data_IF_954884295219
#
_entry.id   IF_954884295219
#
_cell.length_a   1.000
_cell.length_b   1.000
_cell.length_c   1.000
_cell.angle_alpha   90.00
_cell.angle_beta   90.00
_cell.angle_gamma   90.00
#
_symmetry.space_group_name_H-M   'P 1'
#
loop_
_entity.id
_entity.type
_entity.pdbx_description
1 polymer ?
#
# COMPACT_ATOMS: atom_id res chain seq x y z
N UNK A 1 -25.75 19.77 -1.78
CA UNK A 1 -24.12 20.24 -2.00
C UNK A 1 -24.22 18.81 -0.48
N UNK A 2 -22.95 18.12 -0.75
CA UNK A 2 -22.30 17.16 0.17
C UNK A 2 -21.51 18.09 0.85
N UNK A 3 -21.45 18.52 2.13
CA UNK A 3 -20.81 19.35 2.69
C UNK A 3 -19.24 19.01 2.85
N UNK A 4 -18.67 17.56 1.85
CA UNK A 4 -17.33 17.32 2.04
C UNK A 4 -16.92 16.66 3.37
N UNK A 5 -17.55 16.39 4.40
CA UNK A 5 -17.50 15.84 5.63
C UNK A 5 -17.76 14.28 5.64
N UNK A 6 -16.42 13.76 6.33
CA UNK A 6 -16.54 12.26 6.37
C UNK A 6 -16.85 11.68 7.70
N UNK A 7 -17.04 11.10 7.88
CA UNK A 7 -17.02 10.47 9.44
C UNK A 7 -16.28 10.88 10.37
N UNK A 8 -14.47 10.01 9.29
CA UNK A 8 -13.38 10.38 9.88
C UNK A 8 -12.82 12.05 10.57
N UNK A 9 -13.72 12.40 9.75
CA UNK A 9 -13.63 14.18 10.00
C UNK A 9 -14.49 14.85 11.25
N UNK A 10 -15.79 14.30 11.15
CA UNK A 10 -16.86 14.75 11.98
C UNK A 10 -17.46 14.48 13.03
N UNK A 11 -16.71 12.69 13.34
CA UNK A 11 -17.57 12.52 15.13
C UNK A 11 -16.09 12.04 15.40
N UNK A 12 -16.57 12.34 16.99
CA UNK A 12 -15.33 11.62 18.36
C UNK A 12 -14.64 10.14 18.13
N UNK A 13 -13.60 10.57 18.39
CA UNK A 13 -12.61 9.26 18.87
C UNK A 13 -13.09 7.89 18.77
N UNK A 14 -14.40 8.19 20.13
CA UNK A 14 -15.32 6.88 20.64
C UNK A 14 -16.02 6.37 19.93
N UNK A 15 -16.62 7.17 19.25
CA UNK A 15 -17.74 6.99 18.28
C UNK A 15 -16.71 5.63 16.66
N UNK A 16 -15.74 6.33 15.71
CA UNK A 16 -14.50 6.00 15.17
C UNK A 16 -14.15 4.44 15.49
N UNK A 17 -14.21 4.53 16.82
CA UNK A 17 -13.07 3.23 17.67
C UNK A 17 -14.24 2.33 17.65
N UNK A 18 -15.36 2.91 17.86
CA UNK A 18 -16.61 1.54 17.93
C UNK A 18 -17.21 1.42 16.39
N UNK A 19 -17.08 2.18 15.97
CA UNK A 19 -17.36 1.96 14.02
C UNK A 19 -16.54 1.29 13.55
N UNK A 20 -15.18 1.28 13.91
CA UNK A 20 -14.01 0.51 13.66
C UNK A 20 -13.89 -1.05 13.67
N UNK A 21 -14.55 -0.85 15.13
CA UNK A 21 -14.23 -2.50 15.74
C UNK A 21 -15.45 -3.32 15.46
N UNK A 22 -16.16 -2.84 15.05
CA UNK A 22 -17.66 -3.24 14.73
C UNK A 22 -18.01 -4.52 15.81
N UNK A 23 -19.29 -4.96 15.48
CA UNK A 23 -19.54 -6.35 15.94
C UNK A 23 -18.67 -7.41 16.57
N UNK A 24 -18.92 -8.16 17.44
CA UNK A 24 -18.32 -9.27 18.17
C UNK A 24 -17.97 -10.32 16.94
N UNK A 25 -18.94 -10.59 16.12
CA UNK A 25 -18.82 -11.33 15.07
C UNK A 25 -17.95 -10.99 13.92
N UNK A 26 -17.43 -9.36 13.73
CA UNK A 26 -16.58 -8.31 12.68
C UNK A 26 -15.12 -8.76 13.99
N UNK A 27 -15.38 -8.69 14.50
CA UNK A 27 -14.02 -9.34 15.52
C UNK A 27 -13.44 -10.39 15.90
N UNK A 28 -14.06 -11.28 15.57
CA UNK A 28 -14.05 -12.93 15.28
C UNK A 28 -13.19 -12.96 14.17
N UNK A 29 -14.01 -12.11 12.17
CA UNK A 29 -13.50 -12.35 11.74
C UNK A 29 -12.22 -11.66 11.10
N UNK A 30 -11.97 -10.42 11.69
CA UNK A 30 -10.73 -9.89 11.60
C UNK A 30 -9.51 -11.15 12.53
N UNK A 31 -9.68 -11.39 13.62
CA UNK A 31 -8.65 -12.85 14.03
C UNK A 31 -8.64 -13.81 13.42
N UNK A 32 -9.81 -14.06 12.65
CA UNK A 32 -9.13 -15.42 11.46
C UNK A 32 -8.60 -14.83 10.27
N UNK A 33 -8.83 -14.11 9.55
CA UNK A 33 -7.78 -13.02 8.82
C UNK A 33 -6.20 -13.00 9.03
N UNK A 34 -6.61 -11.99 10.64
CA UNK A 34 -4.82 -12.18 10.90
C UNK A 34 -4.25 -13.42 11.08
N UNK A 35 -4.76 -14.97 11.75
CA UNK A 35 -4.19 -15.71 11.69
C UNK A 35 -3.93 -16.01 9.92
N UNK A 36 -4.69 -16.83 9.26
CA UNK A 36 -4.19 -16.74 8.22
C UNK A 36 -3.25 -15.90 7.28
N UNK A 37 -3.20 -14.63 7.63
CA UNK A 37 -2.40 -14.09 6.94
C UNK A 37 -0.82 -14.22 7.70
N UNK A 38 -0.97 -14.57 9.32
CA UNK A 38 0.68 -14.72 10.02
C UNK A 38 0.99 -16.22 9.54
N UNK A 39 -0.09 -17.55 9.52
CA UNK A 39 0.45 -18.47 8.51
C UNK A 39 0.76 -18.56 7.03
N UNK A 40 0.61 -17.32 6.36
CA UNK A 40 0.83 -17.49 5.07
C UNK A 40 2.31 -16.90 4.91
N UNK A 41 3.09 -16.07 6.48
CA UNK A 41 4.25 -15.59 6.59
C UNK A 41 5.17 -16.65 6.45
N UNK A 42 4.83 -17.88 7.11
CA UNK A 42 5.77 -19.29 8.07
C UNK A 42 6.13 -19.94 5.94
N UNK A 43 5.54 -19.56 4.67
CA UNK A 43 5.10 -20.21 3.50
C UNK A 43 6.35 -19.34 2.97
N UNK A 44 7.58 -20.36 2.67
CA UNK A 44 8.18 -19.76 2.00
C UNK A 44 8.09 -20.27 0.49
N UNK A 45 7.76 -21.20 0.23
CA UNK A 45 7.52 -21.42 -1.17
C UNK A 45 6.05 -20.20 -1.73
N UNK A 46 5.18 -19.61 -1.03
CA UNK A 46 3.92 -18.20 -1.43
C UNK A 46 5.20 -17.63 -1.97
N UNK A 47 5.71 -17.43 -1.21
CA UNK A 47 6.46 -15.90 -2.03
C UNK A 47 7.27 -16.01 -2.83
N UNK A 48 8.18 -17.48 -3.32
CA UNK A 48 8.88 -17.52 -4.64
C UNK A 48 7.47 -17.98 -5.54
N UNK A 49 6.56 -18.29 -5.49
CA UNK A 49 5.10 -18.46 -6.24
C UNK A 49 4.63 -17.30 -7.12
N UNK A 50 4.81 -16.40 -5.90
CA UNK A 50 4.04 -14.96 -6.23
C UNK A 50 5.20 -13.93 -6.83
N UNK A 51 6.84 -14.10 -7.10
CA UNK A 51 8.13 -13.68 -7.88
C UNK A 51 7.80 -14.09 -8.56
N UNK A 52 7.21 -15.64 -9.17
CA UNK A 52 7.50 -16.02 -10.62
C UNK A 52 6.15 -15.41 -11.02
N UNK A 53 5.23 -15.53 -11.16
CA UNK A 53 4.13 -14.76 -11.14
C UNK A 53 4.54 -13.42 -11.97
N UNK A 54 4.96 -12.90 -10.82
CA UNK A 54 5.57 -11.23 -11.52
C UNK A 54 6.57 -11.19 -12.60
N UNK A 55 6.98 -11.63 -12.67
CA UNK A 55 8.32 -12.28 -13.56
C UNK A 55 7.72 -12.66 -14.31
N UNK A 56 6.64 -12.88 -14.86
CA UNK A 56 6.10 -13.78 -16.05
C UNK A 56 5.13 -12.50 -16.53
N UNK A 57 5.01 -11.88 -15.77
CA UNK A 57 3.97 -10.67 -15.90
C UNK A 57 4.72 -9.70 -16.32
N UNK A 58 5.91 -9.44 -16.54
CA UNK A 58 7.01 -8.51 -16.83
C UNK A 58 7.03 -7.41 -15.78
N UNK A 59 6.91 -7.50 -14.52
CA UNK A 59 6.87 -6.71 -13.64
C UNK A 59 8.15 -6.70 -12.84
N UNK A 60 8.82 -7.67 -13.03
CA UNK A 60 10.21 -8.18 -11.99
C UNK A 60 11.30 -8.72 -13.27
N UNK A 61 12.25 -8.31 -13.71
CA UNK A 61 13.33 -8.64 -14.05
C UNK A 61 14.04 -10.16 -13.58
N UNK A 62 13.99 -10.97 -13.93
CA UNK A 62 14.60 -12.13 -13.22
C UNK A 62 15.88 -12.57 -13.27
N UNK A 63 16.83 -11.30 -13.76
CA UNK A 63 18.19 -11.07 -13.68
C UNK A 63 18.41 -10.41 -12.00
N UNK A 64 17.33 -9.63 -11.45
CA UNK A 64 17.60 -8.77 -10.53
C UNK A 64 16.28 -9.42 -9.60
N UNK A 65 15.75 -10.52 -9.19
CA UNK A 65 15.41 -10.71 -7.83
C UNK A 65 15.45 -10.58 -6.53
N UNK A 66 15.26 -10.00 -5.72
CA UNK A 66 16.04 -9.75 -5.06
C UNK A 66 16.04 -10.84 -3.62
N UNK A 67 17.13 -11.01 -3.16
CA UNK A 67 17.39 -12.24 -2.08
C UNK A 67 16.52 -11.98 -0.61
N UNK A 68 16.02 -12.57 -0.13
CA UNK A 68 15.54 -12.33 1.19
C UNK A 68 15.34 -11.31 2.09
N UNK A 69 16.92 -11.30 2.16
CA UNK A 69 17.59 -9.75 2.99
C UNK A 69 17.46 -8.35 2.40
N UNK A 70 17.74 -8.41 1.12
CA UNK A 70 17.46 -7.64 0.20
C UNK A 70 15.57 -7.17 0.18
N UNK A 71 15.24 -7.52 -0.19
CA UNK A 71 13.63 -7.64 0.40
C UNK A 71 13.47 -7.10 1.60
N UNK A 72 13.58 -7.68 2.69
CA UNK A 72 13.77 -7.12 4.51
C UNK A 72 14.15 -5.69 4.41
N UNK A 73 15.66 -5.57 4.15
CA UNK A 73 16.06 -4.40 4.16
C UNK A 73 15.39 -2.96 2.91
N UNK A 74 15.06 -3.26 2.29
CA UNK A 74 14.51 -2.91 1.21
C UNK A 74 13.17 -2.05 1.67
N UNK A 75 12.27 -3.10 1.82
CA UNK A 75 10.58 -3.29 2.77
C UNK A 75 10.86 -1.56 4.09
N UNK A 76 12.06 -1.88 4.75
CA UNK A 76 12.32 -1.22 5.42
C UNK A 76 12.40 0.31 5.07
N UNK A 77 13.22 0.53 4.39
CA UNK A 77 13.35 1.40 3.38
C UNK A 77 12.20 2.22 2.99
N UNK A 78 11.57 1.54 2.12
CA UNK A 78 10.51 1.65 1.95
C UNK A 78 9.28 2.28 2.80
N UNK A 79 9.57 1.68 4.28
CA UNK A 79 8.57 2.22 5.12
C UNK A 79 9.33 3.58 5.88
N UNK A 80 10.59 3.47 5.74
CA UNK A 80 11.22 4.66 6.51
C UNK A 80 11.00 6.10 5.61
N UNK A 81 11.56 6.00 4.21
CA UNK A 81 11.72 6.93 3.21
C UNK A 81 10.04 7.39 2.61
N UNK A 82 9.40 6.39 2.26
CA UNK A 82 8.37 6.65 1.49
C UNK A 82 6.88 6.50 2.36
N UNK A 83 6.67 5.50 2.68
CA UNK A 83 4.73 5.28 3.01
C UNK A 83 4.81 6.21 4.52
N UNK A 84 5.68 5.96 5.84
CA UNK A 84 5.66 6.77 7.01
C UNK A 84 5.53 7.78 6.64
N UNK A 85 6.23 8.66 6.48
CA UNK A 85 7.03 9.84 6.42
C UNK A 85 5.44 10.52 5.11
N UNK A 86 5.29 9.90 3.92
CA UNK A 86 4.44 10.59 3.40
C UNK A 86 3.12 10.56 3.98
N UNK A 87 2.28 9.89 4.61
CA UNK A 87 1.74 9.50 5.08
C UNK A 87 1.18 11.06 6.10
N UNK A 88 2.36 10.55 7.41
CA UNK A 88 2.59 11.66 8.56
C UNK A 88 2.45 12.57 8.24
N UNK A 89 3.41 13.44 6.95
CA UNK A 89 2.94 14.87 6.41
C UNK A 89 1.34 14.64 5.90
N UNK A 90 0.90 13.82 4.89
CA UNK A 90 -0.62 14.22 4.42
C UNK A 90 -1.51 14.40 5.65
N UNK A 91 -1.55 13.31 6.55
CA UNK A 91 -2.58 13.53 7.99
C UNK A 91 -2.11 14.64 8.55
N UNK A 92 -1.06 15.36 9.27
CA UNK A 92 -0.72 16.39 10.08
C UNK A 92 -1.49 18.06 8.40
N UNK A 93 -1.26 17.75 7.60
CA UNK A 93 -2.05 18.86 6.99
C UNK A 93 -3.41 18.92 6.75
N UNK A 94 -4.03 17.95 6.94
CA UNK A 94 -5.58 17.28 7.68
C UNK A 94 -6.05 17.83 8.59
N UNK A 95 -4.99 17.92 9.71
CA UNK A 95 -5.39 17.81 11.12
C UNK A 95 -5.58 16.81 11.84
N UNK A 96 -5.40 15.75 11.25
CA UNK A 96 -5.28 14.07 11.88
C UNK A 96 -4.49 13.42 12.49
N UNK A 97 -4.23 12.99 13.91
CA UNK A 97 -3.32 12.57 14.50
C UNK A 97 -3.13 11.30 13.59
N UNK A 98 -2.08 11.08 13.28
CA UNK A 98 -1.27 9.81 12.70
C UNK A 98 -1.31 8.63 13.28
N UNK A 99 -0.82 8.60 14.39
CA UNK A 99 -0.97 8.03 15.57
C UNK A 99 -2.57 7.31 15.91
N UNK A 100 -2.90 8.02 16.17
CA UNK A 100 -4.92 7.53 16.28
C UNK A 100 -5.37 6.95 14.76
N UNK A 101 -4.85 7.09 13.49
CA UNK A 101 -5.57 6.72 12.28
C UNK A 101 -4.88 4.79 12.02
N UNK A 102 -3.58 4.88 13.22
CA UNK A 102 -2.93 3.71 12.77
C UNK A 102 -3.77 2.86 13.59
N UNK A 103 -4.28 2.95 14.58
CA UNK A 103 -5.01 2.36 15.87
C UNK A 103 -6.17 2.22 15.13
N UNK A 104 -6.91 2.69 14.53
CA UNK A 104 -8.15 2.60 13.69
C UNK A 104 -7.42 1.37 12.39
N UNK A 105 -6.68 1.79 12.03
CA UNK A 105 -6.16 0.72 10.69
C UNK A 105 -5.88 -0.64 10.92
N UNK A 106 -5.49 -1.02 12.57
CA UNK A 106 -4.99 -2.30 13.26
C UNK A 106 -6.17 -2.58 13.69
N UNK A 107 -7.34 -1.72 14.37
CA UNK A 107 -8.80 -2.43 14.37
C UNK A 107 -9.65 -2.29 13.23
N UNK A 108 -9.64 -2.12 12.45
CA UNK A 108 -9.81 -2.79 10.85
C UNK A 108 -9.62 -4.33 10.75
N UNK A 109 -8.32 -3.79 10.38
CA UNK A 109 -7.94 -5.10 9.76
C UNK A 109 -6.31 -5.08 10.00
N UNK A 110 -6.04 -5.78 11.22
CA UNK A 110 -4.85 -5.98 11.59
C UNK A 110 -3.57 -6.65 10.97
N UNK A 111 -4.22 -7.71 9.48
CA UNK A 111 -3.38 -8.58 8.52
C UNK A 111 -3.17 -7.10 7.53
N UNK A 112 -3.28 -6.49 7.27
CA UNK A 112 -2.86 -5.67 6.50
C UNK A 112 -1.82 -4.80 7.63
N UNK A 113 -1.06 -4.74 8.55
CA UNK A 113 0.02 -3.83 8.78
C UNK A 113 1.46 -4.75 9.01
N UNK A 114 1.25 -6.59 8.35
CA UNK A 114 2.03 -6.86 9.01
C UNK A 114 3.37 -7.45 7.71
N UNK A 115 2.47 -6.82 6.39
CA UNK A 115 3.23 -6.83 5.27
C UNK A 115 3.44 -5.44 5.02
N UNK A 116 4.42 -4.67 5.10
CA UNK A 116 4.25 -3.26 4.75
C UNK A 116 4.42 -3.11 2.82
N UNK A 117 4.87 -4.72 2.40
CA UNK A 117 5.20 -4.39 0.96
C UNK A 117 4.31 -4.96 0.04
N UNK A 118 3.43 -5.83 0.39
CA UNK A 118 2.31 -6.43 0.29
C UNK A 118 2.83 -8.02 -0.37
N UNK A 119 3.62 -8.41 -0.94
CA UNK A 119 4.32 -9.95 -1.52
C UNK A 119 4.22 -10.64 -0.93
N UNK A 120 3.54 -10.64 0.20
CA UNK A 120 2.95 -12.16 1.15
C UNK A 120 1.69 -11.84 1.59
N UNK A 121 1.19 -11.12 1.68
CA UNK A 121 -0.49 -10.30 1.99
C UNK A 121 -1.17 -11.06 0.67
N UNK A 122 -2.80 -12.26 1.35
CA UNK A 122 -4.01 -12.37 0.32
C UNK A 122 -4.18 -11.16 -0.68
N UNK A 123 -4.76 -11.79 -1.47
CA UNK A 123 -5.46 -10.67 -2.47
C UNK A 123 -6.18 -9.69 -1.55
N UNK A 124 -7.23 -10.17 -0.95
CA UNK A 124 -8.01 -9.56 0.27
C UNK A 124 -7.88 -8.39 1.18
N UNK A 125 -6.27 -8.97 1.38
CA UNK A 125 -5.84 -7.90 2.20
C UNK A 125 -5.03 -6.56 1.67
N UNK A 126 -4.74 -7.29 0.60
CA UNK A 126 -4.18 -5.89 -0.72
C UNK A 126 -5.09 -5.33 -0.83
N UNK A 127 -6.45 -5.60 -1.72
CA UNK A 127 -7.56 -4.47 -1.52
C UNK A 127 -8.79 -4.31 -0.37
N UNK A 128 -8.17 -4.76 1.16
CA UNK A 128 -8.64 -4.28 2.05
C UNK A 128 -7.40 -3.12 2.47
N UNK A 129 -6.56 -3.54 2.01
CA UNK A 129 -5.90 -1.78 2.64
C UNK A 129 -5.62 -0.98 1.42
N UNK A 130 -5.77 -1.05 0.53
CA UNK A 130 -6.20 0.06 -0.68
C UNK A 130 -7.32 0.52 -0.28
N UNK A 131 -8.44 0.05 -0.17
CA UNK A 131 -9.95 0.94 0.80
C UNK A 131 -9.93 1.46 2.08
N UNK A 132 -8.44 1.33 3.03
CA UNK A 132 -8.75 1.83 4.18
C UNK A 132 -7.53 2.93 4.15
N UNK A 133 -7.15 3.01 3.10
CA UNK A 133 -6.23 4.52 3.70
C UNK A 133 -6.38 5.14 2.27
N UNK A 134 -5.64 6.63 2.24
CA UNK A 134 -5.79 7.28 1.17
C UNK A 134 -4.15 7.17 0.31
N UNK A 135 -3.88 6.42 -0.38
CA UNK A 135 -2.61 6.06 -1.00
C UNK A 135 -1.76 7.26 -1.34
N UNK A 136 -0.27 7.50 -1.62
CA UNK A 136 0.51 8.22 -1.62
C UNK A 136 0.95 8.00 -3.52
N UNK A 137 0.63 7.24 -3.83
CA UNK A 137 0.48 6.11 -5.10
C UNK A 137 0.00 4.72 -5.02
N UNK A 138 -0.93 4.25 -5.69
CA UNK A 138 -2.05 3.18 -5.50
C UNK A 138 -1.13 2.22 -6.68
N UNK A 139 -0.55 2.64 -7.31
CA UNK A 139 0.10 2.08 -8.85
C UNK A 139 0.68 0.97 -8.43
N UNK A 140 1.69 0.73 -7.33
CA UNK A 140 2.30 -0.08 -6.92
C UNK A 140 1.44 -1.81 -5.94
N UNK A 141 0.56 -0.95 -5.54
CA UNK A 141 -0.82 -1.97 -5.20
C UNK A 141 -1.04 -2.70 -5.84
N UNK A 142 -1.85 -2.36 -7.50
CA UNK A 142 -2.70 -2.59 -8.29
C UNK A 142 -1.65 -3.43 -9.06
N UNK A 143 0.00 -3.16 -9.38
CA UNK A 143 0.96 -4.35 -9.94
C UNK A 143 0.98 -5.65 -9.00
N UNK A 144 0.92 -5.52 -7.61
CA UNK A 144 1.00 -6.58 -6.83
C UNK A 144 -0.39 -7.10 -6.85
N UNK A 145 -1.34 -6.82 -6.71
CA UNK A 145 -2.53 -7.67 -7.28
C UNK A 145 -2.92 -8.50 -8.61
N UNK A 146 -1.95 -8.19 -9.60
CA UNK A 146 -1.30 -8.74 -10.60
C UNK A 146 -0.81 -10.54 -10.58
N UNK A 147 -0.48 -10.17 -9.54
CA UNK A 147 0.12 -11.65 -8.63
C UNK A 147 -0.91 -12.98 -8.29
N UNK A 148 -2.28 -12.16 -8.52
CA UNK A 148 -3.56 -13.34 -8.41
C UNK A 148 -4.28 -12.78 -9.49
N UNK A 149 -4.96 -13.93 -10.34
CA UNK A 149 -5.72 -14.21 -11.15
C UNK A 149 -6.50 -13.36 -11.28
N UNK A 150 -7.71 -13.16 -10.58
CA UNK A 150 -8.40 -12.14 -10.40
C UNK A 150 -8.56 -10.75 -9.77
N UNK A 151 -7.02 -10.21 -9.72
CA UNK A 151 -7.25 -9.78 -8.17
C UNK A 151 -7.76 -8.30 -8.75
N UNK A 152 -7.66 -7.67 -10.21
CA UNK A 152 -7.89 -6.53 -10.19
C UNK A 152 -9.44 -6.46 -10.84
N UNK A 153 -10.02 -7.63 -10.91
CA UNK A 153 -11.56 -7.15 -11.22
C UNK A 153 -12.12 -8.02 -9.69
N UNK A 154 -11.23 -8.26 -8.88
CA UNK A 154 -12.23 -8.10 -7.09
C UNK A 154 -11.79 -6.85 -6.57
N UNK A 155 -11.21 -6.24 -7.37
CA UNK A 155 -10.68 -4.74 -6.41
C UNK A 155 -11.69 -3.94 -7.25
N UNK A 156 -12.05 -3.97 -8.16
CA UNK A 156 -13.17 -3.07 -9.10
C UNK A 156 -14.75 -3.64 -8.22
N UNK A 157 -14.43 -4.73 -7.84
CA UNK A 157 -15.78 -5.53 -7.45
C UNK A 157 -16.31 -5.24 -5.99
N UNK A 158 -15.28 -4.97 -5.26
CA UNK A 158 -15.12 -4.33 -3.36
C UNK A 158 -15.80 -2.93 -4.03
N UNK A 159 -14.84 -2.33 -4.55
CA UNK A 159 -14.50 -0.88 -4.47
C UNK A 159 -16.41 -0.28 -4.57
N UNK A 160 -16.55 -1.00 -5.89
CA UNK A 160 -17.82 -0.28 -6.37
C UNK A 160 -19.34 -1.25 -5.45
N UNK A 161 -19.02 -1.95 -4.71
CA UNK A 161 -19.37 -2.63 -3.17
C UNK A 161 -19.97 -1.80 -2.26
N UNK A 162 -18.49 -0.68 -2.22
CA UNK A 162 -18.09 -0.32 -0.99
C UNK A 162 -18.71 0.93 -1.29
N UNK A 163 -19.02 1.64 -2.67
CA UNK A 163 -19.40 3.22 -2.88
C UNK A 163 -20.68 2.78 -3.12
N UNK A 164 -21.71 1.45 -3.30
CA UNK A 164 -22.24 1.10 -2.89
C UNK A 164 -23.44 1.17 -1.79
N UNK A 165 -22.35 1.04 -0.65
CA UNK A 165 -23.08 1.03 0.60
C UNK A 165 -23.00 -0.43 1.07
N UNK A 166 -22.71 -1.42 0.58
CA UNK A 166 -22.98 -2.87 1.06
C UNK A 166 -21.95 -3.95 1.32
N UNK A 167 -20.65 -3.26 0.59
CA UNK A 167 -19.53 -3.95 1.22
C UNK A 167 -19.53 -4.18 3.04
N UNK A 168 -19.05 -5.12 2.86
CA UNK A 168 -19.19 -6.27 4.72
C UNK A 168 -18.39 -4.66 5.84
N UNK A 169 -17.29 -4.34 4.73
CA UNK A 169 -16.60 -3.24 5.90
C UNK A 169 -17.14 -1.80 5.25
N UNK A 170 -18.38 -1.52 4.66
CA UNK A 170 -18.33 -0.01 4.65
C UNK A 170 -18.31 1.25 5.37
N UNK A 171 -19.15 0.61 6.82
CA UNK A 171 -19.09 1.19 8.03
C UNK A 171 -17.55 1.73 8.33
N UNK A 172 -16.96 0.51 8.54
CA UNK A 172 -15.34 1.16 9.36
C UNK A 172 -14.28 1.46 8.63
N UNK A 173 -14.62 0.82 7.49
CA UNK A 173 -13.60 2.07 6.44
C UNK A 173 -14.45 3.60 6.37
N UNK A 174 -15.17 3.46 5.98
CA UNK A 174 -15.72 4.66 6.32
C UNK A 174 -15.69 5.58 7.54
N UNK A 175 -15.15 4.57 8.75
CA UNK A 175 -14.77 5.34 9.46
C UNK A 175 -12.99 6.07 10.08
N UNK A 176 -12.40 5.33 8.96
CA UNK A 176 -10.80 5.57 8.73
C UNK A 176 -10.88 6.38 7.59
N UNK A 177 -10.97 6.27 6.40
CA UNK A 177 -10.87 7.36 5.41
C UNK A 177 -11.81 8.61 5.62
N UNK A 178 -10.96 9.49 5.39
CA UNK A 178 -11.08 11.12 5.89
C UNK A 178 -11.19 11.55 4.14
N UNK A 179 -10.92 11.29 3.12
CA UNK A 179 -11.25 11.85 1.65
C UNK A 179 -12.50 11.23 1.33
N UNK A 180 -13.41 12.10 1.01
CA UNK A 180 -15.22 11.52 0.65
C UNK A 180 -15.14 11.29 -0.91
N UNK A 181 -13.58 11.47 -1.70
CA UNK A 181 -14.01 10.70 -2.95
C UNK A 181 -12.67 9.96 -3.60
N UNK A 182 -12.09 9.52 -2.67
CA UNK A 182 -11.05 8.98 -2.69
C UNK A 182 -11.85 7.48 -3.31
N UNK A 183 -12.72 6.65 -3.20
CA UNK A 183 -12.76 5.33 -3.41
C UNK A 183 -13.71 5.25 -5.02
N UNK A 184 -14.00 6.74 -5.17
CA UNK A 184 -14.45 6.78 -6.73
C UNK A 184 -13.21 6.73 -7.60
N UNK A 185 -12.53 7.92 -7.13
CA UNK A 185 -11.22 8.13 -7.78
C UNK A 185 -10.26 7.03 -7.90
N UNK A 186 -10.32 5.96 -6.87
CA UNK A 186 -9.45 4.52 -6.48
C UNK A 186 -10.18 3.63 -8.07
N UNK A 187 -11.57 3.23 -7.64
CA UNK A 187 -12.08 2.96 -8.96
C UNK A 187 -11.85 2.98 -10.13
N UNK A 188 -12.32 4.93 -10.68
CA UNK A 188 -12.22 5.06 -11.81
C UNK A 188 -10.52 4.46 -12.54
N UNK A 189 -9.34 4.75 -11.38
CA UNK A 189 -7.97 4.56 -11.86
C UNK A 189 -7.93 2.78 -12.05
N UNK A 190 -8.18 2.10 -11.37
CA UNK A 190 -8.57 0.34 -11.40
C UNK A 190 -9.08 -0.03 -12.84
N UNK A 191 -9.92 0.90 -13.10
CA UNK A 191 -10.77 0.58 -14.42
C UNK A 191 -9.44 0.68 -15.21
N UNK A 192 -8.88 2.18 -15.20
CA UNK A 192 -8.21 3.01 -16.06
C UNK A 192 -7.17 2.07 -16.61
N UNK A 193 -6.33 1.53 -15.34
CA UNK A 193 -5.11 0.69 -15.22
C UNK A 193 -5.41 -0.65 -15.84
N UNK A 194 -6.79 -1.28 -15.74
CA UNK A 194 -6.88 -2.47 -16.12
C UNK A 194 -6.91 -2.35 -17.67
N UNK A 195 -7.46 -1.56 -18.30
CA UNK A 195 -7.69 -1.02 -19.89
C UNK A 195 -6.34 -0.86 -20.21
N UNK A 196 -5.72 0.16 -19.63
CA UNK A 196 -4.08 0.39 -19.82
C UNK A 196 -3.00 0.70 -18.83
N UNK A 197 -2.29 -0.43 -18.99
CA UNK A 197 -1.28 -0.44 -17.76
C UNK A 197 -0.56 0.33 -17.37
N UNK A 198 -0.62 1.79 -18.65
CA UNK A 198 0.30 3.08 -18.30
C UNK A 198 -0.50 3.64 -18.25
N UNK A 199 -1.44 3.26 -17.19
CA UNK A 199 -2.65 4.55 -16.89
C UNK A 199 -1.66 5.35 -15.80
N UNK A 200 -2.57 6.45 -15.84
CA UNK A 200 -1.36 7.70 -14.62
C UNK A 200 -2.24 7.55 -13.36
N UNK A 201 -0.97 7.10 -12.51
CA UNK A 201 -1.75 7.24 -11.07
C UNK A 201 -2.18 8.44 -11.07
N UNK A 202 -3.12 8.26 -10.06
CA UNK A 202 -3.67 9.46 -8.91
C UNK A 202 -2.96 9.78 -7.78
N UNK A 203 -1.57 10.49 -8.15
CA UNK A 203 -0.16 10.91 -7.10
C UNK A 203 -0.98 11.80 -6.14
N UNK A 204 -1.14 11.76 -4.83
CA UNK A 204 -1.82 12.25 -3.58
C UNK A 204 -0.94 13.64 -3.57
N UNK A 205 -2.01 14.59 -3.57
CA UNK A 205 -1.65 15.83 -3.10
C UNK A 205 -0.26 16.17 -2.77
N UNK A 206 0.19 15.86 -1.15
CA UNK A 206 1.17 16.40 -0.74
C UNK A 206 2.29 15.97 -1.08
N UNK A 207 2.50 14.82 -2.12
CA UNK A 207 3.55 13.98 -3.06
C UNK A 207 3.56 14.84 -4.13
N UNK A 208 2.48 15.37 -4.69
CA UNK A 208 2.84 16.07 -6.26
C UNK A 208 2.93 17.44 -6.13
N UNK A 209 2.78 18.00 -4.84
CA UNK A 209 3.61 19.53 -4.51
C UNK A 209 4.70 19.53 -3.96
N UNK A 210 5.56 18.70 -3.38
CA UNK A 210 6.55 18.57 -3.04
C UNK A 210 7.54 18.10 -3.75
N UNK A 211 8.51 18.91 -4.98
CA UNK A 211 9.33 18.05 -5.20
C UNK A 211 10.72 16.99 -4.59
N UNK A 212 10.92 17.36 -3.10
CA UNK A 212 11.43 16.19 -2.40
C UNK A 212 11.03 14.89 -2.86
N UNK A 213 9.27 14.56 -2.84
CA UNK A 213 9.08 13.03 -3.16
C UNK A 213 9.02 12.64 -4.18
N UNK A 214 10.00 13.51 -5.50
CA UNK A 214 10.05 13.13 -6.88
C UNK A 214 10.72 11.95 -6.69
N UNK A 215 12.25 11.81 -6.52
CA UNK A 215 12.88 10.55 -6.45
C UNK A 215 12.32 9.51 -5.97
N UNK A 216 11.94 9.50 -4.60
CA UNK A 216 11.56 8.43 -4.01
C UNK A 216 10.32 7.60 -4.18
N UNK A 217 9.04 8.91 -4.86
CA UNK A 217 7.89 8.32 -5.30
C UNK A 217 8.41 7.46 -6.97
N UNK A 218 9.19 8.12 -7.60
CA UNK A 218 9.57 7.37 -9.01
C UNK A 218 10.45 5.80 -8.33
N UNK A 219 10.73 5.76 -6.68
CA UNK A 219 11.45 4.44 -7.09
C UNK A 219 10.35 3.57 -6.23
N UNK A 220 9.52 4.00 -5.07
CA UNK A 220 8.65 3.27 -4.48
C UNK A 220 7.42 3.14 -4.79
N UNK A 221 7.43 3.64 -5.85
CA UNK A 221 5.47 4.18 -6.11
C UNK A 221 5.11 3.33 -7.63
N UNK A 222 6.19 2.31 -8.35
CA UNK A 222 5.85 1.19 -8.63
C UNK A 222 6.45 0.10 -8.14
N UNK A 223 5.53 -1.16 -8.32
CA UNK A 223 6.82 -2.45 -8.11
C UNK A 223 8.20 -2.66 -8.67
N UNK A 224 8.39 -2.79 -10.30
CA UNK A 224 8.94 -2.77 -11.15
C UNK A 224 10.51 -2.04 -10.12
N UNK A 225 10.32 -1.02 -10.26
CA UNK A 225 10.94 0.31 -9.84
C UNK A 225 11.49 0.02 -8.19
N UNK A 226 10.60 -0.56 -7.30
CA UNK A 226 11.17 -0.87 -5.84
C UNK A 226 11.67 -1.99 -5.94
N UNK A 227 11.41 -2.97 -6.82
CA UNK A 227 12.07 -4.52 -6.90
C UNK A 227 13.68 -3.77 -7.01
N UNK A 228 13.98 -3.00 -8.39
CA UNK A 228 15.11 -2.77 -8.65
C UNK A 228 15.61 -2.13 -7.46
N UNK A 229 15.08 -1.29 -6.86
CA UNK A 229 15.82 -0.55 -5.61
C UNK A 229 16.30 -1.76 -4.57
N UNK A 230 15.24 -2.56 -4.30
CA UNK A 230 15.46 -3.69 -3.15
C UNK A 230 16.79 -4.62 -3.78
N UNK A 231 16.89 -5.09 -5.33
CA UNK A 231 17.91 -5.93 -5.84
C UNK A 231 19.63 -5.08 -5.08
N UNK A 232 19.04 -3.54 -5.11
CA UNK A 232 20.36 -3.06 -4.83
C UNK A 232 21.03 -3.21 -3.37
N UNK A 233 20.08 -3.70 -2.33
CA UNK A 233 20.34 -4.05 -1.21
C UNK A 233 21.18 -4.60 -0.46
N UNK A 234 22.23 -4.55 0.97
CA UNK A 234 22.87 -5.57 1.05
C UNK A 234 22.45 -6.91 0.79
N UNK A 235 23.34 -7.90 0.47
CA UNK A 235 22.87 -9.46 0.79
C UNK A 235 23.08 -10.05 1.74
N UNK A 236 24.04 -10.00 2.94
CA UNK A 236 24.67 -10.17 3.74
C UNK A 236 23.71 -9.73 4.74
N UNK A 237 23.48 -10.13 6.42
CA UNK A 237 23.31 -9.23 7.72
C UNK A 237 23.83 -8.29 7.85
N UNK A 238 25.43 -8.78 8.10
CA UNK A 238 26.19 -7.94 8.18
C UNK A 238 26.30 -6.57 7.26
N UNK A 239 26.22 -6.55 6.12
CA UNK A 239 25.64 -5.42 5.45
C UNK A 239 24.16 -4.60 5.92
N UNK A 240 23.23 -5.68 5.98
CA UNK A 240 21.81 -4.92 6.17
C UNK A 240 22.19 -4.45 7.65
N UNK A 241 22.87 -4.92 8.80
CA UNK A 241 23.17 -3.96 9.74
C UNK A 241 23.78 -2.32 9.95
N UNK A 242 24.57 -2.85 9.00
CA UNK A 242 25.55 -1.26 8.64
C UNK A 242 24.44 -0.53 8.26
N UNK A 243 23.77 -1.07 7.18
CA UNK A 243 22.99 0.11 6.08
C UNK A 243 22.01 0.30 7.03
N UNK A 244 20.71 -0.03 7.83
CA UNK A 244 19.84 0.18 8.52
C UNK A 244 20.36 1.12 9.92
N UNK A 245 21.91 1.05 9.97
CA UNK A 245 22.16 1.84 11.18
C UNK A 245 22.80 3.21 10.36
N UNK A 246 23.61 2.96 9.09
CA UNK A 246 24.28 4.04 8.93
C UNK A 246 23.28 5.10 7.74
N UNK A 247 22.24 4.63 6.67
CA UNK A 247 21.77 5.06 6.09
C UNK A 247 20.48 5.68 6.88
N UNK A 248 20.56 6.92 6.84
CA UNK A 248 19.35 7.92 7.57
C UNK A 248 18.55 8.86 6.88
N UNK A 249 18.79 8.88 5.81
CA UNK A 249 17.93 9.55 4.58
C UNK A 249 17.73 8.76 3.17
N UNK A 250 16.95 9.17 2.61
CA UNK A 250 16.93 8.10 1.20
C UNK A 250 18.11 8.56 0.29
N UNK A 251 18.93 7.04 0.07
CA UNK A 251 20.16 7.58 -0.98
C UNK A 251 20.01 7.87 -2.31
N UNK A 252 20.12 9.05 -2.50
CA UNK A 252 19.13 9.10 -4.19
C UNK A 252 20.30 9.06 -5.06
N UNK A 253 21.55 8.82 -5.17
CA UNK A 253 22.45 7.30 -6.04
C UNK A 253 21.61 6.40 -6.21
N UNK A 254 21.06 5.62 -5.37
CA UNK A 254 20.13 4.84 -4.96
C UNK A 254 18.59 4.66 -6.53
N UNK A 255 18.46 5.81 -6.37
CA UNK A 255 16.59 6.13 -6.78
C UNK A 255 16.43 5.41 -8.43
N UNK A 256 15.59 5.47 -8.45
CA UNK A 256 14.96 5.09 -10.27
C UNK A 256 14.92 6.33 -10.96
N UNK A 257 15.89 5.72 -12.16
CA UNK A 257 16.15 7.00 -12.97
C UNK A 257 14.96 8.07 -13.33
N UNK A 258 15.57 9.17 -13.57
CA UNK A 258 14.21 9.65 -14.41
C UNK A 258 13.54 9.34 -15.66
N UNK A 259 12.37 9.29 -15.51
CA UNK A 259 12.13 8.57 -17.49
C UNK A 259 12.65 9.18 -18.35
N UNK A 260 13.17 8.79 -19.74
CA UNK A 260 14.03 9.06 -20.53
C UNK A 260 12.88 10.12 -21.54
N UNK A 261 13.11 11.34 -21.48
CA UNK A 261 12.38 12.02 -22.35
C UNK A 261 12.03 11.36 -23.83
N UNK A 262 10.66 10.99 -24.72
CA UNK A 262 10.67 10.47 -25.71
C UNK A 262 12.03 11.25 -26.63
N UNK A 263 12.90 10.82 -27.21
CA UNK A 263 14.12 11.66 -28.35
C UNK A 263 12.80 12.10 -28.58
N UNK A 264 12.50 13.17 -29.20
CA UNK A 264 11.87 14.11 -30.20
C UNK A 264 12.31 14.06 -31.56
#
# INVERSE_FOLDING_TARGET
MNDGRTARTAESPWRLLRATAGSPADLAEKVRRLRVALRGYADRERLDRRLARLVARGYVDEAKIPTRIQLAVGAIDMLRFWISPAAAQYYADKGISYGFHQVLRVLDDPASMIDPIGLLSDRDVIIGHLMQVVHANPHYDLQLLEAHDDGLEELERQIAALIAGTHPRARSIGAIVEDPGYHERLLAYAKSYRADRAARAPIRENVAADARWGPIERTFGTLPCAMDYFAKMPTSVGGAIAHLRNVKTFPEDLAAPPARSPAR
#
